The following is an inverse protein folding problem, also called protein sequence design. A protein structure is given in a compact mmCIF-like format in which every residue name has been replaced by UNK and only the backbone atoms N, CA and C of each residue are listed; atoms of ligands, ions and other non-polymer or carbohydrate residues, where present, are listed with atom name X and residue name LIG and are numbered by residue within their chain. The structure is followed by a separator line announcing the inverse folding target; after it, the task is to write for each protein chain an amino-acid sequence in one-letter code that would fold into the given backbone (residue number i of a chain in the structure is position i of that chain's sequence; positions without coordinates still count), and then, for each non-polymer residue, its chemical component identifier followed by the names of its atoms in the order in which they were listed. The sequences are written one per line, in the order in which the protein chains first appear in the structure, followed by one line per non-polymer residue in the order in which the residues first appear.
data_IF_570085190367
#
_entry.id   IF_570085190367
#
_cell.length_a   1.000
_cell.length_b   1.000
_cell.length_c   1.000
_cell.angle_alpha   90.00
_cell.angle_beta   90.00
_cell.angle_gamma   90.00
#
_symmetry.space_group_name_H-M   'P 1'
#
loop_
_entity.id
_entity.type
_entity.pdbx_description
1 polymer ?
#
# COMPACT_ATOMS: atom_id res chain seq x y z
N UNK A 1 -6.42 10.87 31.94
CA UNK A 1 -5.76 12.17 31.12
C UNK A 1 -4.32 11.65 30.77
N UNK A 2 -4.14 10.66 29.81
CA UNK A 2 -2.95 10.46 29.25
C UNK A 2 -2.18 10.77 27.79
N UNK A 3 -1.06 11.08 28.12
CA UNK A 3 -0.54 10.88 26.68
C UNK A 3 -0.53 11.99 25.42
N UNK A 4 0.00 13.30 25.58
CA UNK A 4 0.53 13.73 23.78
C UNK A 4 2.03 14.19 24.15
N UNK A 5 3.09 13.34 24.75
CA UNK A 5 4.67 13.57 24.83
C UNK A 5 5.28 13.15 24.57
N UNK A 6 5.32 11.76 23.63
CA UNK A 6 5.93 10.74 23.54
C UNK A 6 6.10 10.79 22.05
N UNK A 7 5.42 11.40 21.08
CA UNK A 7 5.72 11.88 19.60
C UNK A 7 6.92 12.69 18.94
N UNK A 8 7.00 13.53 20.00
CA UNK A 8 7.80 14.68 19.77
C UNK A 8 9.19 14.27 19.69
N UNK A 9 9.32 13.03 20.72
CA UNK A 9 11.01 12.54 21.02
C UNK A 9 11.08 12.02 20.23
N UNK A 10 9.90 11.07 19.79
CA UNK A 10 10.92 9.97 18.53
C UNK A 10 11.22 10.73 17.22
N UNK A 11 10.81 11.89 16.75
CA UNK A 11 11.15 12.68 15.58
C UNK A 11 12.21 13.58 15.82
N UNK A 12 13.02 13.56 17.30
CA UNK A 12 14.20 14.37 17.34
C UNK A 12 15.02 13.51 17.45
N UNK A 13 14.84 12.38 18.24
CA UNK A 13 15.56 11.33 18.24
C UNK A 13 16.60 10.88 16.48
N UNK A 14 15.23 10.64 15.69
CA UNK A 14 15.12 10.05 14.66
C UNK A 14 16.50 11.48 13.70
N UNK A 15 16.14 12.38 13.98
CA UNK A 15 16.67 13.85 13.15
C UNK A 15 18.06 13.74 13.78
N UNK A 16 18.09 13.87 15.09
CA UNK A 16 19.80 13.86 15.29
C UNK A 16 20.55 12.47 15.28
N UNK A 17 19.90 10.96 15.09
CA UNK A 17 20.27 10.32 14.20
C UNK A 17 21.34 10.18 12.91
N UNK A 18 20.12 11.31 12.49
CA UNK A 18 21.04 11.77 11.15
C UNK A 18 22.02 13.16 11.19
N UNK A 19 21.37 13.36 12.17
CA UNK A 19 22.71 14.48 12.18
C UNK A 19 23.68 13.88 12.20
N UNK A 20 23.95 12.62 13.11
CA UNK A 20 25.75 12.09 13.69
C UNK A 20 25.61 11.14 12.56
N UNK A 21 25.27 11.12 11.31
CA UNK A 21 24.91 9.96 10.25
C UNK A 21 25.87 10.97 9.20
N UNK A 22 25.36 12.16 9.03
CA UNK A 22 25.87 13.02 8.33
C UNK A 22 27.28 13.64 8.30
N UNK A 23 27.73 13.70 9.74
CA UNK A 23 29.07 14.38 9.68
C UNK A 23 29.89 13.20 9.96
N UNK A 24 29.71 12.00 10.00
CA UNK A 24 30.42 10.82 10.09
C UNK A 24 30.54 10.64 8.42
N UNK A 25 30.06 11.21 7.76
CA UNK A 25 30.33 11.39 6.27
C UNK A 25 30.63 12.52 5.33
N UNK A 26 31.24 13.55 6.15
CA UNK A 26 31.71 14.41 5.74
C UNK A 26 33.15 14.31 5.31
N UNK A 27 34.19 13.59 6.32
CA UNK A 27 35.21 13.24 6.54
C UNK A 27 35.90 12.68 5.40
N UNK A 28 35.50 12.14 4.02
CA UNK A 28 35.75 11.07 3.23
C UNK A 28 35.64 11.11 1.86
N UNK A 29 35.79 12.62 1.50
CA UNK A 29 36.06 12.38 -0.10
C UNK A 29 37.12 13.71 -0.89
N UNK A 30 37.66 12.94 -1.55
CA UNK A 30 38.66 14.08 -2.52
C UNK A 30 38.33 13.23 -3.93
N UNK A 31 38.01 14.06 -4.74
CA UNK A 31 38.59 13.42 -6.27
C UNK A 31 37.61 13.50 -7.33
N UNK A 32 37.03 14.32 -7.58
CA UNK A 32 35.86 14.69 -8.89
C UNK A 32 35.91 12.90 -9.93
N UNK A 33 34.78 13.16 -10.63
CA UNK A 33 34.56 13.46 -12.12
C UNK A 33 32.96 13.80 -12.33
N UNK A 34 32.87 15.11 -13.00
CA UNK A 34 31.18 15.10 -13.29
C UNK A 34 30.86 14.21 -14.72
N UNK A 35 29.88 13.79 -14.85
CA UNK A 35 29.13 13.67 -16.45
C UNK A 35 27.05 12.87 -15.75
N UNK A 36 26.73 13.21 -16.19
CA UNK A 36 25.27 13.25 -16.91
C UNK A 36 24.12 12.75 -14.98
N UNK A 37 23.76 13.74 -14.47
CA UNK A 37 22.47 13.93 -13.91
C UNK A 37 21.49 14.20 -14.69
N UNK A 38 21.05 12.96 -15.47
CA UNK A 38 19.27 13.36 -15.88
C UNK A 38 18.48 13.24 -15.01
N UNK A 39 17.74 14.36 -14.35
CA UNK A 39 16.90 14.95 -13.62
C UNK A 39 16.51 13.24 -12.66
N UNK A 40 17.11 13.50 -11.87
CA UNK A 40 16.72 12.15 -11.01
C UNK A 40 14.95 12.47 -9.99
N UNK A 41 14.69 13.66 -10.16
CA UNK A 41 12.91 14.04 -9.66
C UNK A 41 12.16 13.32 -10.56
N UNK A 42 11.69 12.25 -9.58
CA UNK A 42 10.17 11.66 -11.00
C UNK A 42 8.83 12.23 -10.45
N UNK A 43 9.19 13.16 -9.32
CA UNK A 43 7.90 14.43 -9.25
C UNK A 43 8.14 15.74 -10.67
N UNK A 44 8.15 15.49 -11.45
CA UNK A 44 8.22 16.37 -12.34
C UNK A 44 6.87 16.59 -13.18
N UNK A 45 6.30 17.32 -13.40
CA UNK A 45 4.68 17.44 -14.11
C UNK A 45 4.32 16.59 -15.23
N UNK A 46 5.66 16.01 -15.76
CA UNK A 46 5.42 14.81 -16.67
C UNK A 46 4.27 13.69 -16.07
N UNK A 47 5.08 13.59 -15.02
CA UNK A 47 4.57 12.31 -13.97
C UNK A 47 2.74 12.46 -13.59
N UNK A 48 2.33 13.96 -13.91
CA UNK A 48 1.25 14.27 -13.31
C UNK A 48 0.01 13.56 -14.51
N UNK A 49 0.87 13.26 -15.44
CA UNK A 49 -0.38 12.62 -16.36
C UNK A 49 -0.55 11.31 -16.62
N UNK A 50 -1.50 10.89 -17.02
CA UNK A 50 -1.54 9.47 -16.71
C UNK A 50 -1.19 8.60 -18.39
N UNK A 51 -0.36 7.39 -17.67
CA UNK A 51 0.17 6.47 -18.50
C UNK A 51 -0.71 6.07 -19.16
N UNK A 52 -0.98 5.70 -20.17
CA UNK A 52 -2.28 4.97 -21.68
C UNK A 52 -1.38 3.38 -21.10
N UNK A 53 -0.29 3.35 -21.34
CA UNK A 53 0.57 1.80 -21.29
C UNK A 53 1.43 1.74 -20.28
N UNK A 54 1.41 1.63 -18.38
CA UNK A 54 2.44 1.48 -17.77
C UNK A 54 3.28 0.25 -18.28
N UNK A 55 4.74 0.13 -18.56
CA UNK A 55 5.61 -1.12 -18.18
C UNK A 55 5.77 -0.94 -16.59
N UNK A 56 5.12 -1.66 -15.79
CA UNK A 56 5.42 -1.63 -14.63
C UNK A 56 7.03 -2.97 -13.46
N UNK A 57 6.85 -3.99 -15.08
CA UNK A 57 7.97 -4.50 -15.18
C UNK A 57 9.23 -4.01 -15.33
N UNK A 58 9.48 -2.83 -16.43
CA UNK A 58 10.53 -2.11 -16.91
C UNK A 58 10.59 -0.80 -15.67
N UNK A 59 9.65 -0.42 -15.04
CA UNK A 59 9.78 0.40 -13.29
C UNK A 59 10.50 -0.25 -12.50
N UNK A 60 9.69 -1.61 -12.51
CA UNK A 60 10.78 -2.18 -11.14
C UNK A 60 12.05 -2.81 -11.19
N UNK A 61 12.22 -3.12 -12.44
CA UNK A 61 13.99 -3.04 -12.72
C UNK A 61 14.82 -2.11 -12.94
N UNK A 62 14.58 -1.09 -13.23
CA UNK A 62 14.93 0.13 -13.19
C UNK A 62 15.18 0.44 -11.88
N UNK A 63 14.27 0.60 -10.68
CA UNK A 63 13.73 0.96 -9.21
C UNK A 63 14.59 -0.37 -8.60
N UNK A 64 14.63 -1.52 -8.93
CA UNK A 64 15.71 -2.59 -8.29
C UNK A 64 16.85 -2.00 -8.32
N UNK A 65 17.16 -1.97 -9.29
CA UNK A 65 18.96 -1.13 -9.18
C UNK A 65 19.14 -0.24 -8.97
N UNK A 66 18.12 1.45 -8.90
CA UNK A 66 18.34 1.97 -8.73
C UNK A 66 18.49 2.68 -7.07
N UNK A 67 17.33 2.06 -6.57
CA UNK A 67 17.33 2.14 -5.09
C UNK A 67 17.25 0.89 -4.38
N UNK A 68 17.14 -0.28 -4.69
CA UNK A 68 17.48 -1.23 -4.06
C UNK A 68 18.32 -2.35 -4.05
N UNK A 69 19.91 -1.80 -4.94
CA UNK A 69 20.65 -3.03 -4.90
C UNK A 69 20.55 -3.87 -5.83
N UNK A 70 19.58 -4.05 -6.90
CA UNK A 70 19.57 -5.24 -7.36
C UNK A 70 18.91 -6.50 -6.21
N UNK A 71 18.76 -6.43 -4.89
CA UNK A 71 18.44 -7.00 -4.02
C UNK A 71 16.77 -7.72 -4.09
N UNK A 72 16.30 -6.94 -5.26
CA UNK A 72 14.43 -7.33 -5.21
C UNK A 72 14.49 -8.51 -6.57
N UNK A 73 15.54 -8.68 -7.29
CA UNK A 73 15.58 -10.03 -8.58
C UNK A 73 14.79 -11.31 -8.52
N UNK A 74 14.70 -11.43 -7.40
CA UNK A 74 13.34 -12.82 -6.93
C UNK A 74 12.48 -12.58 -7.05
N UNK A 75 11.70 -10.95 -7.01
CA UNK A 75 10.61 -10.76 -6.70
C UNK A 75 9.93 -10.53 -7.80
N UNK A 76 8.81 -11.02 -8.04
CA UNK A 76 7.75 -10.93 -8.95
C UNK A 76 6.88 -9.62 -9.20
N UNK A 77 6.83 -9.17 -9.90
CA UNK A 77 5.11 -7.76 -10.03
C UNK A 77 4.36 -8.16 -11.11
N UNK A 78 3.09 -8.22 -11.01
CA UNK A 78 1.96 -8.49 -11.74
C UNK A 78 0.86 -7.38 -11.41
N UNK A 79 0.35 -7.21 -12.67
CA UNK A 79 -1.19 -6.47 -12.17
C UNK A 79 -2.28 -7.62 -11.93
N UNK A 80 -2.70 -7.09 -10.88
CA UNK A 80 -4.34 -7.78 -10.54
C UNK A 80 -5.43 -6.72 -11.17
N UNK A 81 -6.31 -7.50 -11.84
CA UNK A 81 -7.56 -7.45 -12.88
C UNK A 81 -8.85 -7.40 -11.83
N UNK A 82 -8.30 -7.42 -10.87
CA UNK A 82 -9.72 -8.05 -9.48
C UNK A 82 -9.39 -7.17 -8.46
N UNK A 83 -8.13 -6.98 -8.24
CA UNK A 83 -7.73 -5.99 -6.89
C UNK A 83 -8.64 -5.04 -6.48
N UNK A 84 -9.77 -4.54 -5.69
CA UNK A 84 -10.33 -3.67 -5.54
C UNK A 84 -10.19 -2.78 -4.43
N UNK A 85 -9.74 -3.20 -3.10
CA UNK A 85 -9.74 -2.91 -2.06
C UNK A 85 -8.12 -2.32 -1.38
N UNK A 86 -7.16 -2.42 -2.02
CA UNK A 86 -5.93 -1.96 -2.12
C UNK A 86 -5.81 -1.59 -3.74
N UNK A 87 -4.28 -0.25 -3.40
CA UNK A 87 -4.13 -0.32 -4.52
C UNK A 87 -3.02 -1.02 -5.38
N UNK A 88 -1.59 -1.63 -3.98
CA UNK A 88 -0.28 -2.81 -4.24
C UNK A 88 -0.90 -3.82 -2.94
N UNK A 89 -0.30 -4.53 -3.37
CA UNK A 89 0.03 -5.64 -1.86
C UNK A 89 1.03 -6.63 -2.24
N UNK A 90 2.23 -6.69 -1.20
CA UNK A 90 3.53 -7.70 -1.64
C UNK A 90 3.14 -8.91 -0.74
N UNK A 91 2.80 -10.02 -1.24
CA UNK A 91 2.63 -11.70 -0.95
C UNK A 91 3.52 -12.12 -0.93
N UNK A 92 3.48 -12.66 0.37
CA UNK A 92 4.94 -13.79 0.88
C UNK A 92 5.24 -15.13 0.58
N UNK A 93 5.34 -15.69 -0.26
CA UNK A 93 5.11 -17.48 -0.81
C UNK A 93 6.14 -18.21 0.19
N UNK A 94 5.52 -18.41 1.69
CA UNK A 94 6.52 -19.79 2.37
C UNK A 94 7.61 -19.63 2.81
N UNK A 95 7.86 -20.58 3.78
CA UNK A 95 9.37 -20.23 4.54
C UNK A 95 10.30 -20.96 3.71
N UNK A 96 10.06 -21.50 2.56
CA UNK A 96 11.02 -22.56 1.99
C UNK A 96 11.50 -21.91 0.86
N UNK A 97 10.40 -21.28 0.18
CA UNK A 97 10.80 -20.23 -1.60
C UNK A 97 11.55 -19.38 -1.11
N UNK A 98 11.07 -18.13 -0.36
CA UNK A 98 11.34 -16.75 -0.16
C UNK A 98 10.95 -16.00 -1.19
N UNK A 99 10.14 -16.07 -1.94
CA UNK A 99 9.50 -15.86 -2.83
C UNK A 99 8.59 -14.46 -2.38
N UNK A 100 8.37 -13.47 -2.91
CA UNK A 100 7.74 -12.18 -2.75
C UNK A 100 6.56 -12.29 -4.41
N UNK A 101 5.61 -11.70 -3.98
CA UNK A 101 4.76 -11.43 -5.61
C UNK A 101 4.07 -10.24 -5.13
N UNK A 102 4.81 -8.92 -6.07
CA UNK A 102 3.77 -7.38 -5.66
C UNK A 102 2.80 -7.51 -6.65
N UNK A 103 1.57 -7.22 -6.68
CA UNK A 103 0.30 -7.03 -7.21
C UNK A 103 0.02 -5.96 -7.13
N UNK A 104 -0.20 -5.01 -8.07
CA UNK A 104 -1.31 -3.81 -8.40
C UNK A 104 -2.09 -3.88 -9.15
N UNK A 105 -2.92 -3.22 -8.45
CA UNK A 105 -4.32 -2.71 -8.95
C UNK A 105 -4.60 -2.22 -10.24
N UNK A 106 -4.96 -2.96 -10.87
CA UNK A 106 -5.55 -1.82 -12.30
C UNK A 106 -6.38 -1.48 -12.37
N UNK A 107 -7.16 -2.27 -11.65
CA UNK A 107 -8.97 -1.23 -11.16
C UNK A 107 -8.86 -0.10 -10.66
N UNK A 108 -7.80 0.19 -10.20
CA UNK A 108 -7.49 1.07 -8.72
C UNK A 108 -6.36 2.47 -9.40
N UNK A 109 -5.00 1.97 -10.12
CA UNK A 109 -4.40 2.58 -10.80
C UNK A 109 -4.39 3.32 -12.62
N UNK A 110 -4.99 2.39 -13.18
CA UNK A 110 -4.99 2.10 -14.51
C UNK A 110 -5.38 3.44 -15.46
N UNK A 111 -6.36 4.55 -14.41
CA UNK A 111 -6.81 5.72 -14.65
C UNK A 111 -6.03 6.99 -14.07
N UNK A 112 -5.16 6.54 -13.37
CA UNK A 112 -4.83 7.41 -12.04
C UNK A 112 -2.82 8.44 -13.25
N UNK A 113 -2.62 9.47 -12.33
CA UNK A 113 -1.54 9.85 -12.98
C UNK A 113 -0.24 8.74 -12.91
N UNK A 114 0.66 8.76 -13.39
CA UNK A 114 1.62 8.06 -13.22
C UNK A 114 2.56 8.12 -12.11
N UNK A 115 2.57 9.50 -11.05
CA UNK A 115 2.92 9.40 -9.97
C UNK A 115 2.39 8.45 -8.59
N UNK A 116 1.07 8.10 -9.11
CA UNK A 116 0.02 7.27 -7.81
C UNK A 116 0.63 4.95 -8.09
N UNK A 117 0.59 5.57 -9.31
CA UNK A 117 1.57 4.04 -9.69
C UNK A 117 3.06 3.60 -9.16
N UNK A 118 3.79 4.99 -9.29
CA UNK A 118 4.88 4.88 -9.07
C UNK A 118 5.31 4.60 -7.01
N UNK A 119 4.24 5.73 -6.75
CA UNK A 119 4.64 5.55 -5.71
C UNK A 119 3.81 4.50 -5.05
N UNK A 120 3.16 3.84 -5.62
CA UNK A 120 2.55 2.54 -4.94
C UNK A 120 3.47 1.28 -5.34
N UNK A 121 4.14 1.21 -6.46
CA UNK A 121 5.05 0.39 -6.73
C UNK A 121 6.05 0.40 -5.56
N UNK A 122 6.87 1.57 -5.33
CA UNK A 122 7.73 2.01 -4.80
C UNK A 122 7.58 1.19 -3.07
N UNK A 123 6.29 1.80 -2.57
CA UNK A 123 5.33 1.13 -1.65
C UNK A 123 5.86 -0.17 -1.10
N UNK A 124 5.03 -0.97 -2.12
CA UNK A 124 5.38 -2.35 -2.31
C UNK A 124 6.92 -3.52 -2.31
N UNK A 125 8.08 -2.23 -2.91
CA UNK A 125 9.15 -2.42 -2.91
C UNK A 125 9.81 -2.83 -1.98
N UNK A 126 9.52 -1.39 -0.78
CA UNK A 126 9.55 -1.09 0.36
C UNK A 126 9.73 -2.41 1.25
N UNK A 127 8.58 -3.01 1.30
CA UNK A 127 7.98 -4.40 1.99
C UNK A 127 8.60 -5.91 1.21
N UNK A 128 8.67 -6.00 0.20
CA UNK A 128 9.67 -6.81 -0.57
C UNK A 128 11.22 -6.75 0.04
N UNK A 129 11.33 -5.89 -0.04
CA UNK A 129 13.00 -5.54 0.36
C UNK A 129 13.19 -5.99 1.69
N UNK A 130 12.65 -5.18 2.57
CA UNK A 130 12.25 -5.53 4.23
C UNK A 130 12.45 -7.15 4.25
N UNK A 131 11.39 -7.41 3.44
CA UNK A 131 10.82 -9.56 4.11
C UNK A 131 12.27 -9.90 3.62
N UNK A 132 12.91 -9.54 2.24
CA UNK A 132 14.13 -9.81 2.12
C UNK A 132 15.54 -10.07 2.73
N UNK A 133 15.62 -9.21 3.12
CA UNK A 133 16.67 -8.59 4.04
C UNK A 133 16.93 -8.19 5.32
N UNK A 134 15.71 -8.42 6.25
CA UNK A 134 15.31 -8.19 7.37
C UNK A 134 14.83 -9.46 7.84
N UNK A 135 14.19 -10.12 7.57
CA UNK A 135 13.01 -11.06 7.56
C UNK A 135 12.11 -10.57 8.08
N UNK A 136 11.84 -9.77 8.22
CA UNK A 136 10.76 -8.45 8.54
C UNK A 136 9.58 -9.29 8.49
N UNK A 137 8.86 -9.17 8.90
CA UNK A 137 7.20 -10.46 8.95
C UNK A 137 6.18 -9.77 9.56
N UNK A 138 6.66 -8.64 9.83
CA UNK A 138 5.13 -7.13 10.68
C UNK A 138 4.39 -6.97 9.29
N UNK A 139 2.42 -7.41 9.97
CA UNK A 139 1.54 -7.35 9.18
C UNK A 139 1.15 -5.82 8.68
N UNK A 140 1.46 -5.15 9.93
CA UNK A 140 1.40 -3.48 9.55
C UNK A 140 2.27 -3.32 8.88
N UNK A 141 3.62 -3.77 8.83
CA UNK A 141 4.92 -3.22 7.46
C UNK A 141 5.27 -2.03 7.75
N UNK A 142 5.27 -1.44 8.80
CA UNK A 142 5.31 -0.32 8.34
C UNK A 142 6.06 0.57 9.75
N UNK A 143 7.07 -0.38 10.40
CA UNK A 143 8.14 -0.07 11.11
C UNK A 143 8.96 1.18 11.18
N UNK A 144 9.69 1.24 11.82
CA UNK A 144 11.19 2.32 11.63
C UNK A 144 11.95 2.10 10.25
N UNK A 145 12.05 0.73 10.10
CA UNK A 145 12.85 0.44 8.83
C UNK A 145 12.24 0.82 7.51
N UNK A 146 10.87 0.57 7.14
CA UNK A 146 10.62 1.22 6.39
C UNK A 146 9.83 2.37 6.01
N UNK A 147 9.45 3.22 7.09
CA UNK A 147 9.69 4.65 7.35
C UNK A 147 10.94 4.99 6.79
N UNK A 148 12.47 5.01 7.42
CA UNK A 148 13.64 5.25 6.80
C UNK A 148 13.74 4.95 5.32
N UNK A 149 13.44 3.93 5.05
CA UNK A 149 13.22 3.61 3.57
C UNK A 149 12.54 4.33 2.08
N UNK A 150 11.47 4.82 3.04
CA UNK A 150 10.23 5.78 2.84
C UNK A 150 11.01 6.92 2.45
N UNK A 151 11.60 7.74 3.59
CA UNK A 151 11.98 9.23 3.73
C UNK A 151 13.24 9.11 3.16
N UNK A 152 14.37 8.33 2.89
CA UNK A 152 14.99 8.08 2.00
C UNK A 152 14.47 8.21 0.70
N UNK A 153 13.93 7.33 -0.09
CA UNK A 153 13.58 7.80 -1.27
C UNK A 153 12.44 8.94 -1.66
N UNK A 154 11.36 9.48 -0.83
CA UNK A 154 11.04 10.38 -1.27
C UNK A 154 12.26 11.69 -1.21
N UNK A 155 12.83 11.73 -0.45
CA UNK A 155 14.29 12.66 -0.52
C UNK A 155 15.02 12.86 -1.80
N UNK A 156 15.23 11.40 -2.45
CA UNK A 156 16.16 10.94 -3.48
C UNK A 156 15.00 11.63 -4.95
N UNK A 157 14.07 11.55 -4.78
CA UNK A 157 12.95 11.70 -5.91
C UNK A 157 12.07 12.18 -5.90
N UNK A 158 12.01 13.00 -4.66
CA UNK A 158 10.77 14.04 -4.96
C UNK A 158 9.48 13.57 -4.59
N UNK A 159 9.75 12.45 -4.77
CA UNK A 159 7.96 11.71 -4.24
C UNK A 159 7.25 12.17 -3.27
N UNK A 160 5.72 11.68 -3.29
CA UNK A 160 5.67 11.81 -0.97
C UNK A 160 5.39 10.18 -1.11
N UNK A 161 5.71 9.63 -0.98
CA UNK A 161 5.11 7.47 -1.01
C UNK A 161 5.37 7.82 1.04
N UNK A 162 3.76 7.39 0.91
CA UNK A 162 3.00 7.35 2.58
C UNK A 162 2.98 5.79 3.21
N UNK A 163 2.36 5.57 4.35
CA UNK A 163 2.37 4.59 5.26
C UNK A 163 0.80 4.14 4.27
N UNK A 164 -0.13 5.35 4.17
CA UNK A 164 -1.42 4.83 3.63
C UNK A 164 -1.79 5.72 2.32
N UNK A 165 -2.07 4.60 1.53
CA UNK A 165 -2.47 5.26 0.25
C UNK A 165 -4.30 5.66 0.37
N UNK A 166 -4.51 6.82 -0.08
CA UNK A 166 -5.98 7.49 -0.40
C UNK A 166 -6.22 6.41 -1.60
N UNK A 167 -7.01 5.38 -1.23
CA UNK A 167 -7.84 5.43 -2.66
C UNK A 167 -9.41 4.94 -2.01
N UNK A 168 -9.62 5.49 -0.94
CA UNK A 168 -10.52 5.52 -0.49
C UNK A 168 -12.50 5.58 -1.65
N UNK A 169 -12.29 7.02 -2.06
CA UNK A 169 -13.25 7.02 -3.14
C UNK A 169 -13.36 6.17 -4.29
N UNK A 170 -12.54 5.73 -5.04
CA UNK A 170 -12.09 4.57 -5.86
C UNK A 170 -12.64 3.10 -5.38
N UNK A 171 -12.09 2.84 -4.20
CA UNK A 171 -12.23 1.59 -3.31
C UNK A 171 -14.49 1.71 -3.02
N UNK A 172 -14.34 2.88 -2.75
CA UNK A 172 -16.14 3.39 -2.52
C UNK A 172 -17.08 2.58 -3.81
N UNK A 173 -16.29 3.42 -4.74
CA UNK A 173 -17.06 3.04 -6.23
C UNK A 173 -17.29 1.34 -6.65
N UNK A 174 -16.23 0.73 -6.41
CA UNK A 174 -16.26 -0.87 -6.16
C UNK A 174 -17.03 -1.30 -5.37
N UNK A 175 -17.49 -1.25 -4.20
CA UNK A 175 -18.03 -1.90 -3.55
C UNK A 175 -19.35 -1.24 -3.42
N UNK A 176 -19.94 -1.85 -4.24
CA UNK A 176 -21.82 -2.16 -4.73
C UNK A 176 -22.89 -2.68 -4.05
N UNK A 177 -21.67 -3.90 -2.93
CA UNK A 177 -23.14 -5.12 -2.30
C UNK A 177 -22.83 -4.57 -1.06
N UNK A 178 -24.06 -3.51 -0.68
CA UNK A 178 -24.06 -3.32 0.82
C UNK A 178 -25.03 -4.25 1.73
N UNK A 179 -24.63 -4.29 3.03
CA UNK A 179 -25.52 -5.19 3.95
C UNK A 179 -25.46 -4.92 5.39
N UNK A 180 -26.36 -4.58 5.64
CA UNK A 180 -26.50 -3.73 7.42
C UNK A 180 -27.21 -4.69 8.17
N UNK A 181 -26.22 -4.71 9.22
CA UNK A 181 -27.00 -5.85 10.29
C UNK A 181 -27.93 -5.10 10.92
N UNK A 182 -28.82 -6.05 11.65
CA UNK A 182 -30.15 -5.87 12.23
C UNK A 182 -29.92 -5.74 13.77
N UNK A 183 -28.87 -5.70 14.33
CA UNK A 183 -28.42 -5.76 15.92
C UNK A 183 -28.12 -4.49 16.32
N UNK A 184 -27.41 -4.27 17.43
CA UNK A 184 -26.97 -3.35 18.27
C UNK A 184 -25.83 -2.75 17.99
N UNK A 185 -25.11 -3.53 16.64
CA UNK A 185 -23.95 -2.40 15.88
C UNK A 185 -24.56 -1.87 15.29
N UNK A 186 -25.62 -1.42 14.69
CA UNK A 186 -25.94 -0.34 14.06
C UNK A 186 -25.75 1.30 14.60
N UNK A 187 -25.54 1.11 15.69
CA UNK A 187 -25.01 2.38 16.47
C UNK A 187 -23.97 2.53 17.33
N UNK A 188 -23.30 1.32 17.18
CA UNK A 188 -21.53 0.92 17.13
C UNK A 188 -20.50 1.94 16.10
N UNK A 189 -19.86 2.69 16.20
CA UNK A 189 -18.87 2.76 15.45
C UNK A 189 -17.77 1.96 15.19
N UNK A 190 -16.93 1.56 14.29
CA UNK A 190 -16.96 2.61 13.09
C UNK A 190 -17.70 2.52 12.07
N UNK A 191 -18.46 1.46 12.00
CA UNK A 191 -19.21 0.53 11.06
C UNK A 191 -20.66 0.85 11.27
N UNK A 192 -21.34 1.06 12.23
CA UNK A 192 -22.67 1.67 12.41
C UNK A 192 -23.71 0.41 11.51
N UNK A 193 -23.03 -0.76 11.68
CA UNK A 193 -23.56 -2.23 11.69
C UNK A 193 -23.27 -2.64 9.70
N UNK A 194 -23.23 -1.50 8.91
CA UNK A 194 -22.13 -1.83 7.44
C UNK A 194 -21.06 -2.75 7.16
N UNK A 195 -21.75 -3.73 6.26
CA UNK A 195 -20.35 -4.15 5.36
C UNK A 195 -21.15 -4.27 4.09
N UNK A 196 -19.71 -3.17 3.48
CA UNK A 196 -20.02 -2.71 1.87
C UNK A 196 -18.62 -3.86 1.06
N UNK A 197 -19.15 -4.46 0.03
CA UNK A 197 -18.20 -5.13 -0.78
C UNK A 197 -17.91 -4.92 -2.33
N UNK A 198 -17.02 -5.38 -3.20
CA UNK A 198 -16.84 -5.35 -4.21
C UNK A 198 -17.62 -6.37 -4.92
N UNK A 199 -17.75 -7.63 -4.15
CA UNK A 199 -18.44 -9.11 -4.48
C UNK A 199 -19.68 -9.11 -3.84
N UNK A 200 -20.06 -10.02 -4.53
CA UNK A 200 -21.55 -10.71 -3.87
C UNK A 200 -21.48 -11.83 -2.74
N UNK A 201 -20.68 -11.02 -1.95
CA UNK A 201 -21.04 -12.48 -0.87
C UNK A 201 -21.08 -11.66 0.42
N UNK A 202 -22.10 -12.22 0.65
CA UNK A 202 -23.16 -12.24 1.93
C UNK A 202 -21.80 -12.33 3.42
N UNK A 203 -22.11 -11.11 4.10
CA UNK A 203 -21.42 -11.68 5.98
C UNK A 203 -21.63 -13.17 6.45
N UNK A 204 -20.32 -13.90 6.68
CA UNK A 204 -20.46 -15.12 6.68
C UNK A 204 -18.95 -15.80 7.29
N UNK A 205 -19.51 -16.99 8.18
CA UNK A 205 -18.50 -17.61 9.07
C UNK A 205 -16.83 -17.67 8.51
N UNK A 206 -16.78 -17.48 6.93
CA UNK A 206 -15.74 -17.32 6.63
C UNK A 206 -15.09 -15.76 6.65
N UNK A 207 -15.52 -14.92 7.43
CA UNK A 207 -15.14 -13.51 7.92
C UNK A 207 -14.15 -13.43 9.41
N UNK A 208 -13.25 -12.93 9.41
CA UNK A 208 -12.33 -12.76 10.33
C UNK A 208 -13.00 -12.59 11.40
N UNK A 209 -13.77 -11.57 11.21
CA UNK A 209 -14.64 -10.69 12.37
C UNK A 209 -15.66 -11.42 12.93
N UNK A 210 -16.37 -12.35 12.14
CA UNK A 210 -17.57 -12.87 12.35
C UNK A 210 -17.78 -13.48 13.10
N UNK A 211 -17.13 -14.46 14.35
CA UNK A 211 -17.02 -14.99 15.71
C UNK A 211 -17.45 -13.79 16.70
N UNK A 212 -16.41 -12.73 16.23
CA UNK A 212 -16.74 -11.57 17.59
C UNK A 212 -17.85 -11.04 16.98
N UNK A 213 -18.92 -10.69 15.54
CA UNK A 213 -19.64 -9.94 15.47
C UNK A 213 -20.50 -10.77 16.44
N UNK A 214 -20.76 -12.25 16.18
CA UNK A 214 -21.53 -13.03 16.77
C UNK A 214 -22.06 -13.08 18.38
N UNK A 215 -20.52 -13.18 19.08
CA UNK A 215 -20.66 -12.92 20.16
C UNK A 215 -21.18 -11.69 20.87
N UNK A 216 -20.70 -10.35 19.99
CA UNK A 216 -20.65 -8.77 20.57
C UNK A 216 -22.41 -8.51 20.14
N UNK A 217 -22.77 -9.49 19.48
CA UNK A 217 -23.77 -8.63 18.80
C UNK A 217 -24.96 -9.68 18.24
N UNK A 218 -24.72 -10.45 17.46
CA UNK A 218 -25.32 -12.22 17.52
C UNK A 218 -26.78 -11.69 16.10
N UNK A 219 -26.77 -10.00 15.91
CA UNK A 219 -27.53 -9.87 14.58
C UNK A 219 -27.64 -10.31 13.27
N UNK A 220 -28.29 -10.27 12.30
CA UNK A 220 -28.40 -10.75 10.80
C UNK A 220 -27.77 -10.02 9.80
N UNK A 221 -27.24 -10.19 9.26
CA UNK A 221 -26.85 -9.00 7.96
C UNK A 221 -27.90 -9.40 6.68
N UNK A 222 -29.01 -8.39 6.64
CA UNK A 222 -29.37 -8.50 5.10
C UNK A 222 -28.97 -7.38 4.13
N UNK A 223 -29.18 -7.65 3.41
CA UNK A 223 -28.70 -6.88 1.64
C UNK A 223 -29.57 -6.16 1.54
N UNK A 224 -29.09 -5.12 1.59
CA UNK A 224 -29.34 -3.65 0.84
C UNK A 224 -29.22 -2.99 -0.73
N UNK A 225 -28.32 -3.01 -0.74
CA UNK A 225 -27.57 -2.28 -1.98
C UNK A 225 -27.32 -3.86 -3.09
N UNK A 226 -27.01 -3.25 -4.31
CA UNK A 226 -26.35 -4.40 -5.27
C UNK A 226 -26.15 -3.43 -6.52
N UNK A 227 -25.67 -3.96 -7.43
CA UNK A 227 -25.85 -2.99 -8.91
C UNK A 227 -26.78 -3.83 -9.59
N UNK A 228 -27.69 -2.43 -10.19
CA UNK A 228 -28.53 -2.38 -11.01
C UNK A 228 -28.94 -4.01 -12.25
N UNK A 229 -27.30 -4.14 -12.51
CA UNK A 229 -27.49 -4.40 -13.93
C UNK A 229 -27.66 -6.43 -13.63
N UNK A 230 -27.80 -6.83 -12.09
CA UNK A 230 -27.95 -8.32 -11.52
C UNK A 230 -29.34 -8.92 -11.40
N UNK A 231 -30.12 -7.71 -11.03
CA UNK A 231 -31.58 -8.53 -10.42
C UNK A 231 -32.05 -8.67 -11.86
N UNK A 232 -31.68 -8.28 -13.21
CA UNK A 232 -32.60 -8.99 -14.45
C UNK A 232 -32.42 -10.41 -15.22
N UNK A 233 -31.28 -11.59 -14.69
CA UNK A 233 -31.17 -12.42 -15.13
C UNK A 233 -31.28 -13.46 -13.67
N UNK A 234 -32.77 -13.29 -13.01
CA UNK A 234 -33.58 -14.50 -12.09
C UNK A 234 -35.11 -14.18 -12.98
N UNK A 235 -34.54 -14.68 -14.34
CA UNK A 235 -36.25 -14.73 -14.34
C UNK A 235 -36.67 -15.21 -16.17
N UNK A 236 -35.81 -16.06 -16.56
CA UNK A 236 -35.95 -17.01 -17.93
C UNK A 236 -35.77 -18.47 -17.28
#
# INVERSE_FOLDING_TARGET
MFSRKNEIDDFNLALQLQEIENDANEVVFCGQSENKNKSSNLADVSWELVDPNPDVFSLFVEFDKKFFWGKLASVEVIWSTRMTLCAGVCEYHGKRSGACCIKLSEPLLKLRPRKDLVETLLHEMIHAYLFLTNNDRDRDGHGPNFKSHMYRLNKETGLNITIYHSFHDEVALYQQHWWRCDGPCRTKQPFYGYVKRSMNRAPSSNDTWWSSHQATCGGTFTKIKEPENLATKKGQ
#
